data_IF_694139826694
#
_entry.id   IF_694139826694
#
_cell.length_a   1.000
_cell.length_b   1.000
_cell.length_c   1.000
_cell.angle_alpha   90.00
_cell.angle_beta   90.00
_cell.angle_gamma   90.00
#
_symmetry.space_group_name_H-M   'P 1'
#
loop_
_entity.id
_entity.type
_entity.pdbx_description
1 polymer ?
#
# COMPACT_ATOMS: atom_id res chain seq x y z
N UNK A 1 -35.22 6.81 76.61
CA UNK A 1 -34.01 5.64 77.01
C UNK A 1 -33.86 4.90 76.23
N UNK A 2 -33.79 5.49 74.55
CA UNK A 2 -34.07 4.12 73.32
C UNK A 2 -32.84 4.47 72.47
N UNK A 3 -31.83 3.37 72.21
CA UNK A 3 -31.13 3.45 71.74
C UNK A 3 -31.37 2.91 70.34
N UNK A 4 -30.75 3.98 69.24
CA UNK A 4 -30.84 3.92 67.96
C UNK A 4 -29.63 2.87 67.43
N UNK A 5 -29.40 1.82 67.49
CA UNK A 5 -28.48 0.84 66.42
C UNK A 5 -28.38 1.50 65.09
N UNK A 6 -26.83 1.71 65.04
CA UNK A 6 -26.37 2.20 63.45
C UNK A 6 -26.11 0.92 62.90
N UNK A 7 -26.22 0.61 62.14
CA UNK A 7 -26.54 -0.11 61.07
C UNK A 7 -24.98 0.30 59.58
N UNK A 8 -23.93 -0.21 59.99
CA UNK A 8 -23.09 0.33 58.90
C UNK A 8 -23.02 -0.75 57.56
N UNK A 9 -23.61 -0.09 56.39
CA UNK A 9 -23.50 -0.97 55.42
C UNK A 9 -22.25 -0.58 54.97
N UNK A 10 -21.06 -1.70 54.06
CA UNK A 10 -20.28 -1.94 53.70
C UNK A 10 -20.63 -2.42 52.45
N UNK A 11 -20.57 -1.67 51.14
CA UNK A 11 -20.18 -1.60 50.09
C UNK A 11 -19.06 -2.38 49.74
N UNK A 12 -19.20 -3.39 49.09
CA UNK A 12 -18.37 -3.77 48.41
C UNK A 12 -18.04 -3.70 46.68
N UNK A 13 -17.42 -3.08 46.30
CA UNK A 13 -17.58 -2.60 45.00
C UNK A 13 -16.23 -3.95 44.55
N UNK A 14 -16.99 -4.54 43.47
CA UNK A 14 -16.30 -5.64 42.74
C UNK A 14 -15.89 -4.73 41.54
N UNK A 15 -14.58 -4.58 41.37
CA UNK A 15 -14.06 -4.35 40.49
C UNK A 15 -13.88 -5.16 39.52
N UNK A 16 -14.54 -5.16 38.25
CA UNK A 16 -14.42 -6.02 37.29
C UNK A 16 -12.98 -6.05 36.28
N UNK A 17 -12.15 -7.02 37.07
CA UNK A 17 -11.17 -6.99 35.83
C UNK A 17 -11.10 -7.68 34.66
N UNK A 18 -11.85 -6.52 33.27
CA UNK A 18 -10.97 -6.77 32.49
C UNK A 18 -9.76 -7.84 32.20
N UNK A 19 -9.74 -9.12 32.19
CA UNK A 19 -8.64 -9.83 31.63
C UNK A 19 -8.57 -9.33 30.12
N UNK A 20 -7.64 -8.61 29.67
CA UNK A 20 -7.31 -8.62 28.20
C UNK A 20 -6.40 -10.29 28.20
N UNK A 21 -7.22 -11.12 27.09
CA UNK A 21 -7.13 -11.99 26.66
C UNK A 21 -6.10 -12.10 25.60
N UNK A 22 -4.94 -11.91 25.67
CA UNK A 22 -3.94 -12.01 24.30
C UNK A 22 -4.54 -13.81 23.66
N UNK A 23 -5.04 -13.05 22.77
CA UNK A 23 -5.53 -14.31 21.40
C UNK A 23 -4.15 -15.65 21.60
N UNK A 24 -4.45 -16.89 22.17
CA UNK A 24 -3.60 -17.46 22.08
C UNK A 24 -2.96 -17.78 20.67
N UNK A 25 -1.87 -17.89 20.31
CA UNK A 25 -1.66 -18.30 18.80
C UNK A 25 -2.42 -19.23 18.27
N UNK A 26 -3.29 -19.13 17.44
CA UNK A 26 -3.69 -19.94 16.65
C UNK A 26 -2.78 -21.25 15.75
N UNK A 27 -3.28 -22.70 16.23
CA UNK A 27 -2.43 -23.56 15.82
C UNK A 27 -2.00 -23.24 14.47
N UNK A 28 -0.91 -23.15 13.66
CA UNK A 28 -0.18 -23.10 12.47
C UNK A 28 -1.14 -24.31 11.34
N UNK A 29 -1.21 -24.21 10.36
CA UNK A 29 -2.13 -25.27 9.15
C UNK A 29 -0.80 -25.74 8.52
N UNK A 30 0.25 -26.46 8.82
CA UNK A 30 1.47 -26.95 8.59
C UNK A 30 0.99 -27.79 6.75
N UNK A 31 0.03 -27.83 6.56
CA UNK A 31 -1.06 -27.96 5.00
C UNK A 31 -0.71 -26.84 4.28
N UNK A 32 -1.13 -25.46 4.79
CA UNK A 32 -0.91 -24.38 4.10
C UNK A 32 0.51 -23.76 3.81
N UNK A 33 0.96 -23.73 5.05
CA UNK A 33 2.87 -23.44 4.86
C UNK A 33 3.41 -24.11 4.05
N UNK A 34 3.20 -26.01 4.29
CA UNK A 34 3.64 -26.65 3.00
C UNK A 34 3.37 -26.42 1.68
N UNK A 35 2.27 -26.36 1.21
CA UNK A 35 1.57 -25.63 -0.36
C UNK A 35 2.32 -24.47 -0.46
N UNK A 36 2.63 -23.33 0.13
CA UNK A 36 2.93 -21.46 0.04
C UNK A 36 4.48 -22.22 0.07
N UNK A 37 4.96 -22.79 0.38
CA UNK A 37 6.57 -23.11 0.67
C UNK A 37 6.59 -23.82 -0.92
N UNK A 38 5.98 -24.96 -1.23
CA UNK A 38 6.23 -25.74 -2.44
C UNK A 38 5.66 -25.01 -3.77
N UNK A 39 4.79 -23.90 -3.17
CA UNK A 39 4.73 -22.90 -4.79
C UNK A 39 5.77 -21.71 -4.71
N UNK A 40 6.48 -21.21 -3.73
CA UNK A 40 7.75 -20.10 -3.21
C UNK A 40 9.30 -20.93 -3.67
N UNK A 41 9.42 -21.73 -2.82
CA UNK A 41 10.43 -21.96 -2.91
C UNK A 41 11.43 -22.38 -4.06
N UNK A 42 10.83 -22.86 -4.92
CA UNK A 42 11.48 -23.19 -6.48
C UNK A 42 12.19 -21.97 -6.82
N UNK A 43 11.39 -20.88 -6.84
CA UNK A 43 12.10 -19.41 -7.01
C UNK A 43 13.43 -19.27 -6.83
N UNK A 44 13.14 -19.46 -5.14
CA UNK A 44 14.77 -18.99 -4.43
C UNK A 44 16.04 -19.92 -5.08
N UNK A 45 15.21 -21.76 -5.00
CA UNK A 45 16.72 -22.48 -5.13
C UNK A 45 16.71 -22.46 -6.51
N UNK A 46 16.48 -22.10 -7.82
CA UNK A 46 16.45 -21.15 -8.79
C UNK A 46 17.05 -20.25 -9.19
N UNK A 47 17.49 -20.00 -8.43
CA UNK A 47 17.97 -17.90 -7.67
C UNK A 47 17.36 -17.41 -8.60
N UNK A 48 16.10 -17.13 -8.84
CA UNK A 48 15.18 -16.22 -9.32
C UNK A 48 14.86 -14.92 -8.29
N UNK A 49 15.03 -15.88 -7.21
CA UNK A 49 14.79 -14.81 -5.65
C UNK A 49 15.92 -14.95 -5.05
N UNK A 50 16.17 -13.79 -3.98
CA UNK A 50 17.40 -13.63 -2.70
C UNK A 50 16.73 -14.67 -1.67
N UNK A 51 15.36 -14.37 -1.59
CA UNK A 51 14.69 -14.90 -0.24
C UNK A 51 13.50 -14.25 -0.10
N UNK A 52 12.04 -14.71 0.51
CA UNK A 52 10.85 -14.33 0.69
C UNK A 52 10.22 -14.47 2.72
N UNK A 53 9.75 -13.67 2.69
CA UNK A 53 8.52 -13.74 3.96
C UNK A 53 7.07 -13.70 3.41
N UNK A 54 6.29 -14.71 3.62
CA UNK A 54 4.65 -14.26 3.62
C UNK A 54 3.99 -14.98 5.03
N UNK A 55 3.32 -14.38 5.01
CA UNK A 55 2.09 -14.57 6.57
C UNK A 55 0.75 -14.30 5.96
N UNK A 56 -0.27 -15.62 5.73
CA UNK A 56 -1.28 -15.97 6.32
C UNK A 56 -2.48 -15.99 7.46
N UNK A 57 -3.21 -14.86 7.37
CA UNK A 57 -4.16 -14.62 8.80
C UNK A 57 -5.60 -15.25 8.15
N UNK A 58 -6.26 -15.80 8.90
CA UNK A 58 -7.65 -16.29 8.84
C UNK A 58 -8.39 -16.31 9.80
N UNK A 59 -9.97 -15.94 9.44
CA UNK A 59 -10.57 -15.70 10.83
C UNK A 59 -9.93 -14.77 11.89
N UNK A 60 -8.85 -13.99 11.57
CA UNK A 60 -8.83 -12.39 12.14
C UNK A 60 -7.26 -13.77 13.52
N UNK A 61 -6.58 -15.11 13.14
CA UNK A 61 -5.44 -15.40 13.64
C UNK A 61 -4.46 -16.04 12.74
N UNK A 62 -2.68 -15.93 12.84
CA UNK A 62 -2.07 -16.45 12.00
C UNK A 62 -2.03 -17.55 11.99
N UNK A 63 -2.21 -18.61 10.34
CA UNK A 63 -2.16 -19.43 10.50
C UNK A 63 -0.97 -20.07 9.64
N UNK A 64 -0.63 -19.45 8.85
CA UNK A 64 0.84 -19.72 8.32
C UNK A 64 2.13 -18.70 8.44
N UNK A 65 3.07 -19.06 8.30
CA UNK A 65 4.29 -18.35 8.24
C UNK A 65 5.29 -19.23 7.47
N UNK A 66 6.19 -18.41 6.48
CA UNK A 66 7.31 -19.16 5.59
C UNK A 66 8.14 -18.18 5.27
N UNK A 67 9.16 -18.69 5.50
CA UNK A 67 10.59 -17.64 5.54
C UNK A 67 11.70 -18.55 4.92
N UNK A 68 12.16 -18.08 3.63
CA UNK A 68 13.36 -18.93 3.26
C UNK A 68 14.15 -18.39 2.31
N UNK A 69 15.39 -18.65 2.31
CA UNK A 69 16.44 -17.95 1.43
C UNK A 69 17.17 -16.93 2.78
N UNK A 70 17.56 -15.72 1.71
CA UNK A 70 18.80 -14.89 2.21
C UNK A 70 18.18 -13.25 2.05
N UNK A 71 18.26 -12.32 3.35
CA UNK A 71 18.05 -11.26 3.43
C UNK A 71 19.04 -10.01 2.61
N UNK A 72 20.54 -11.33 2.40
CA UNK A 72 21.31 -10.59 1.80
C UNK A 72 22.03 -11.87 1.35
N UNK A 73 22.30 -11.79 -0.16
CA UNK A 73 23.43 -13.00 -0.91
C UNK A 73 25.21 -12.71 -0.56
N UNK A 74 25.50 -11.60 -1.04
CA UNK A 74 26.43 -11.60 -0.71
C UNK A 74 27.25 -11.86 0.69
N UNK A 75 26.60 -11.50 1.78
CA UNK A 75 27.21 -11.31 3.03
C UNK A 75 26.16 -13.04 4.13
N UNK A 76 25.57 -13.71 2.93
CA UNK A 76 24.56 -14.66 3.83
C UNK A 76 24.02 -14.68 4.78
N UNK A 77 23.39 -13.23 4.59
CA UNK A 77 22.89 -12.58 6.29
C UNK A 77 21.34 -13.44 5.69
N UNK A 78 20.75 -14.75 6.63
CA UNK A 78 19.62 -15.46 6.19
C UNK A 78 17.86 -14.14 6.38
N UNK A 79 16.94 -14.75 5.57
CA UNK A 79 15.99 -13.80 5.85
C UNK A 79 15.18 -14.61 7.19
N UNK A 80 14.85 -13.83 7.92
CA UNK A 80 14.22 -13.68 8.94
C UNK A 80 12.74 -13.08 8.87
N UNK A 81 11.55 -13.50 9.63
CA UNK A 81 10.18 -13.04 9.95
C UNK A 81 9.95 -11.58 10.08
N UNK A 82 11.31 -11.10 10.52
CA UNK A 82 11.65 -9.66 11.19
C UNK A 82 12.40 -9.08 10.17
N UNK A 83 12.54 -9.40 9.12
CA UNK A 83 13.52 -8.60 8.07
C UNK A 83 13.05 -7.44 7.97
N UNK A 84 13.14 -6.54 7.76
CA UNK A 84 12.94 -4.80 7.12
C UNK A 84 12.71 -5.01 5.43
N UNK A 85 11.65 -4.41 4.98
CA UNK A 85 11.36 -4.39 3.23
C UNK A 85 11.34 -2.83 2.94
N UNK A 86 11.63 -2.25 1.76
CA UNK A 86 11.36 -1.72 1.32
C UNK A 86 9.80 -1.93 0.06
N UNK A 87 8.75 -1.24 0.51
CA UNK A 87 7.25 -2.07 0.35
C UNK A 87 6.89 -1.25 -1.07
N UNK A 88 7.72 -0.05 -1.02
CA UNK A 88 7.13 1.16 -2.59
C UNK A 88 5.82 1.49 -2.36
N UNK A 89 5.44 0.89 -3.26
CA UNK A 89 3.73 1.31 -4.03
C UNK A 89 2.52 0.46 -2.62
N UNK A 90 3.05 -0.49 -2.39
CA UNK A 90 2.25 -1.00 -0.47
C UNK A 90 2.32 0.66 0.16
N UNK A 91 2.96 1.85 0.11
CA UNK A 91 2.98 2.75 1.15
C UNK A 91 1.21 3.07 0.42
N UNK A 92 1.40 3.13 -0.94
CA UNK A 92 -0.36 3.93 -1.12
C UNK A 92 -1.19 3.85 -0.23
N UNK A 93 -1.79 2.49 -0.12
CA UNK A 93 -2.80 2.08 0.32
C UNK A 93 -2.82 2.57 2.02
N UNK A 94 -1.64 2.73 2.50
CA UNK A 94 -1.17 3.11 4.24
C UNK A 94 -1.87 5.13 3.64
N UNK A 95 -1.28 5.51 3.09
CA UNK A 95 -1.84 6.96 2.38
C UNK A 95 -3.24 7.15 2.52
N UNK A 96 -3.50 6.72 1.56
CA UNK A 96 -5.05 6.47 1.19
C UNK A 96 -6.11 6.18 2.90
N UNK A 97 -5.47 5.58 3.56
CA UNK A 97 -6.00 5.08 5.21
C UNK A 97 -5.71 6.74 5.61
N UNK A 98 -4.69 7.06 5.71
CA UNK A 98 -4.49 8.42 6.40
C UNK A 98 -5.25 9.41 5.86
N UNK A 99 -5.30 9.82 4.56
CA UNK A 99 -6.48 10.91 3.79
C UNK A 99 -7.58 10.16 4.19
N UNK A 100 -8.43 9.10 4.74
CA UNK A 100 -9.76 8.83 4.92
C UNK A 100 -9.80 9.00 6.30
N UNK A 101 -9.26 9.45 7.01
CA UNK A 101 -8.98 9.77 8.44
C UNK A 101 -9.06 11.14 8.82
N UNK A 102 -8.72 11.82 7.97
CA UNK A 102 -8.92 13.02 7.57
C UNK A 102 -10.21 13.54 6.88
N UNK A 103 -10.48 12.40 6.46
CA UNK A 103 -12.07 12.66 5.34
C UNK A 103 -13.32 12.23 6.76
N UNK A 104 -13.27 10.95 7.34
CA UNK A 104 -13.74 10.95 8.54
C UNK A 104 -13.94 12.07 9.63
N UNK A 105 -12.94 12.83 9.49
CA UNK A 105 -12.73 13.92 10.21
C UNK A 105 -13.42 15.30 9.41
N UNK A 106 -14.25 14.76 8.52
CA UNK A 106 -14.66 16.18 7.48
C UNK A 106 -14.11 16.62 6.87
N UNK A 107 -12.53 16.64 6.78
CA UNK A 107 -11.78 17.86 6.55
C UNK A 107 -11.78 18.18 4.96
N UNK A 108 -12.34 16.65 4.45
CA UNK A 108 -12.10 17.36 3.09
C UNK A 108 -13.36 16.08 2.14
N UNK A 109 -13.69 16.25 0.48
CA UNK A 109 -14.63 15.69 0.06
C UNK A 109 -14.40 15.23 -0.92
N UNK A 110 -14.55 14.00 -1.28
CA UNK A 110 -14.38 13.49 -2.77
C UNK A 110 -14.77 14.74 -3.86
N UNK A 111 -15.51 15.49 -3.70
CA UNK A 111 -15.61 16.90 -4.78
C UNK A 111 -15.21 17.46 -4.49
N UNK A 112 -14.26 17.94 -3.77
CA UNK A 112 -13.60 19.01 -3.23
C UNK A 112 -12.68 19.17 -4.37
N UNK A 113 -11.90 20.28 -5.43
CA UNK A 113 -11.11 20.27 -5.96
C UNK A 113 -9.53 19.96 -5.55
N UNK A 114 -8.38 19.91 -5.92
CA UNK A 114 -7.10 19.26 -5.35
C UNK A 114 -6.75 20.90 -4.99
N UNK A 115 -6.89 21.71 -5.90
CA UNK A 115 -6.56 22.96 -5.68
C UNK A 115 -7.02 24.28 -4.48
N UNK A 116 -7.91 23.53 -3.58
CA UNK A 116 -8.46 23.65 -2.70
C UNK A 116 -7.32 23.33 -1.61
N UNK A 117 -6.65 22.18 -1.52
CA UNK A 117 -5.43 21.84 -0.79
C UNK A 117 -4.18 22.24 -1.58
N UNK A 118 -4.01 22.35 -2.28
CA UNK A 118 -2.74 22.59 -3.41
C UNK A 118 -3.02 23.91 -4.11
N UNK A 119 -2.92 25.12 -3.71
CA UNK A 119 -2.99 26.48 -4.66
C UNK A 119 -2.45 26.38 -5.88
N UNK A 120 -1.33 25.53 -6.11
CA UNK A 120 0.44 25.31 -6.75
C UNK A 120 -0.42 25.18 -8.14
N UNK A 121 -0.83 24.04 -8.16
CA UNK A 121 -1.98 23.10 -9.08
C UNK A 121 -3.55 23.84 -9.39
N UNK A 122 -3.50 25.00 -9.27
CA UNK A 122 -5.25 25.51 -9.39
C UNK A 122 -5.35 26.28 -11.01
N UNK A 123 -3.94 26.15 -11.95
CA UNK A 123 -4.04 26.44 -12.87
C UNK A 123 -3.79 25.27 -13.84
N UNK A 124 -3.97 24.28 -13.52
CA UNK A 124 -3.63 22.77 -14.71
C UNK A 124 -4.31 23.00 -15.99
N UNK A 125 -3.47 22.62 -16.83
CA UNK A 125 -3.83 22.46 -18.24
C UNK A 125 -3.68 20.92 -18.65
N UNK A 126 -4.62 20.80 -19.51
CA UNK A 126 -4.14 19.47 -20.32
C UNK A 126 -3.68 19.56 -21.74
N UNK A 127 -3.16 18.51 -22.05
CA UNK A 127 -2.01 18.32 -22.95
C UNK A 127 -2.67 18.20 -24.44
N UNK A 128 -2.85 18.53 -25.29
CA UNK A 128 -3.19 18.64 -26.99
C UNK A 128 -2.35 17.67 -27.98
N UNK A 129 -0.76 18.21 -27.59
CA UNK A 129 0.21 17.58 -28.83
C UNK A 129 1.08 18.47 -28.92
N UNK A 130 1.83 17.82 -29.93
CA UNK A 130 3.31 19.29 -30.16
C UNK A 130 3.32 20.07 -30.95
N UNK A 131 3.77 21.20 -31.21
CA UNK A 131 3.78 22.20 -32.51
C UNK A 131 5.41 21.45 -33.42
N UNK A 132 5.71 22.11 -34.52
CA UNK A 132 6.55 21.52 -35.36
C UNK A 132 8.04 21.97 -34.90
N UNK A 133 8.16 22.14 -33.56
CA UNK A 133 9.83 22.62 -32.49
C UNK A 133 9.64 21.42 -31.60
N UNK A 134 8.67 20.89 -31.44
CA UNK A 134 8.38 19.74 -30.64
C UNK A 134 7.95 20.50 -29.03
N UNK A 135 7.54 21.44 -29.37
CA UNK A 135 6.70 22.09 -27.91
C UNK A 135 5.65 21.08 -27.21
N UNK A 136 5.06 21.42 -26.11
CA UNK A 136 4.05 20.84 -25.55
C UNK A 136 2.81 21.59 -26.16
N UNK A 137 2.00 21.86 -26.77
CA UNK A 137 0.48 22.35 -26.80
C UNK A 137 -0.37 22.13 -25.85
N UNK A 138 -0.70 22.76 -24.72
CA UNK A 138 -1.71 22.57 -24.25
C UNK A 138 -2.99 23.69 -23.87
N UNK A 139 -4.39 23.44 -23.47
CA UNK A 139 -5.38 24.37 -23.32
C UNK A 139 -5.53 24.38 -21.87
N UNK A 140 -6.17 25.06 -20.99
CA UNK A 140 -7.09 24.75 -19.65
C UNK A 140 -8.01 23.62 -20.05
N UNK A 141 -7.66 22.74 -18.54
CA UNK A 141 -8.53 22.11 -18.70
C UNK A 141 -10.48 22.46 -18.78
N UNK A 142 -11.21 21.30 -18.53
CA UNK A 142 -12.57 21.88 -18.46
C UNK A 142 -13.02 21.74 -17.21
N UNK A 143 -12.54 20.91 -16.41
CA UNK A 143 -12.40 21.28 -15.16
C UNK A 143 -11.20 20.60 -14.41
N UNK A 144 -11.07 21.06 -13.08
CA UNK A 144 -9.80 20.71 -12.15
C UNK A 144 -10.04 19.26 -11.77
N UNK A 145 -9.06 19.03 -11.38
CA UNK A 145 -8.58 17.58 -10.54
C UNK A 145 -9.50 17.70 -9.47
N UNK A 146 -10.44 16.77 -8.90
CA UNK A 146 -11.27 16.06 -7.51
C UNK A 146 -9.94 15.47 -6.54
N UNK A 147 -10.63 15.54 -5.60
CA UNK A 147 -9.56 14.49 -4.36
C UNK A 147 -10.29 13.01 -4.74
N UNK A 148 -11.42 12.80 -5.33
CA UNK A 148 -12.27 11.48 -5.86
C UNK A 148 -11.51 10.87 -6.80
N UNK A 149 -10.68 11.71 -7.78
CA UNK A 149 -10.47 11.67 -8.95
C UNK A 149 -8.43 11.01 -8.84
N UNK A 150 -8.14 12.41 -7.70
CA UNK A 150 -7.00 11.89 -7.47
C UNK A 150 -7.04 10.09 -6.75
N UNK A 151 -7.50 10.13 -5.66
CA UNK A 151 -7.46 8.75 -5.03
C UNK A 151 -7.73 7.43 -5.86
N UNK A 152 -8.09 7.82 -7.26
CA UNK A 152 -8.62 6.73 -8.25
C UNK A 152 -7.36 6.73 -9.48
N UNK A 153 -6.53 7.92 -9.16
CA UNK A 153 -5.55 7.54 -10.61
C UNK A 153 -6.36 8.06 -11.70
N UNK A 154 -7.66 8.80 -11.35
CA UNK A 154 -7.87 9.20 -12.60
C UNK A 154 -8.15 10.72 -12.79
N UNK A 155 -6.97 11.26 -12.22
CA UNK A 155 -7.13 13.10 -12.20
C UNK A 155 -6.11 13.73 -13.27
N UNK A 156 -5.21 12.65 -14.09
CA UNK A 156 -4.54 13.42 -15.53
C UNK A 156 -2.91 13.40 -15.20
N UNK A 157 -2.93 13.19 -13.94
CA UNK A 157 -0.72 12.68 -13.70
C UNK A 157 -0.34 12.03 -13.97
N UNK A 158 0.77 11.52 -14.27
CA UNK A 158 1.51 10.80 -14.96
C UNK A 158 3.09 10.34 -13.69
N UNK A 159 3.51 8.90 -13.98
CA UNK A 159 4.63 9.18 -13.44
C UNK A 159 6.11 9.10 -14.26
N UNK A 160 5.74 9.37 -15.61
CA UNK A 160 7.39 9.73 -16.44
C UNK A 160 7.30 8.29 -16.80
N UNK A 161 6.86 7.10 -16.64
CA UNK A 161 7.71 5.47 -17.02
C UNK A 161 7.22 5.74 -18.36
N UNK A 162 6.27 5.89 -19.41
CA UNK A 162 6.31 6.26 -20.34
C UNK A 162 6.90 6.68 -21.43
N UNK A 163 7.01 6.51 -23.06
CA UNK A 163 7.83 7.72 -23.84
C UNK A 163 6.87 8.78 -24.31
N UNK A 164 5.64 8.58 -23.95
CA UNK A 164 4.79 10.33 -24.45
C UNK A 164 5.98 11.44 -24.05
N UNK A 165 5.21 12.76 -24.60
CA UNK A 165 5.93 13.86 -24.78
C UNK A 165 5.49 14.34 -23.37
N UNK A 166 4.71 14.15 -22.60
CA UNK A 166 3.96 14.36 -21.07
C UNK A 166 5.02 13.80 -20.18
N UNK A 167 5.42 12.48 -20.98
CA UNK A 167 6.42 12.01 -19.66
C UNK A 167 7.55 12.22 -19.69
N UNK A 168 7.88 12.92 -20.65
CA UNK A 168 9.52 13.57 -20.99
C UNK A 168 9.80 14.74 -19.93
N UNK A 169 8.48 15.30 -19.54
CA UNK A 169 8.28 16.45 -18.97
C UNK A 169 8.61 16.14 -17.41
N UNK A 170 7.80 15.14 -17.18
CA UNK A 170 8.15 14.40 -15.37
C UNK A 170 9.50 14.15 -15.48
N UNK A 171 10.03 13.38 -16.41
CA UNK A 171 11.25 12.85 -15.99
C UNK A 171 12.14 14.35 -16.49
N UNK A 172 12.20 15.02 -16.65
CA UNK A 172 13.05 16.86 -16.52
C UNK A 172 13.16 17.27 -14.93
N UNK A 173 11.28 17.26 -14.72
CA UNK A 173 10.91 18.64 -13.59
C UNK A 173 10.42 17.61 -12.34
N UNK A 174 10.56 16.55 -12.25
CA UNK A 174 9.88 15.73 -11.23
C UNK A 174 10.20 14.52 -10.72
N UNK A 175 11.15 14.38 -9.49
CA UNK A 175 11.65 13.16 -9.05
C UNK A 175 10.87 12.31 -9.27
N UNK A 176 11.17 10.99 -9.30
CA UNK A 176 10.10 9.75 -9.45
C UNK A 176 10.23 9.39 -7.84
N UNK A 177 10.93 9.89 -6.63
CA UNK A 177 10.41 9.79 -5.32
C UNK A 177 10.86 11.07 -4.88
N UNK A 178 10.31 11.88 -3.91
CA UNK A 178 10.56 13.21 -4.01
C UNK A 178 11.22 13.25 -2.99
N UNK A 179 11.62 12.50 -2.18
CA UNK A 179 12.51 12.06 -0.88
C UNK A 179 14.02 13.22 -0.70
N UNK A 180 14.21 13.87 -1.56
CA UNK A 180 15.51 14.68 -1.96
C UNK A 180 15.11 16.16 -1.80
N UNK A 181 13.76 16.69 -2.38
CA UNK A 181 13.62 17.64 -2.94
C UNK A 181 12.47 18.56 -2.07
N UNK A 182 12.27 19.71 -1.74
CA UNK A 182 11.59 20.55 -0.96
C UNK A 182 9.67 20.25 -1.67
N UNK A 183 9.17 20.16 -0.90
CA UNK A 183 7.72 20.23 -0.95
C UNK A 183 7.23 21.14 -1.91
N UNK A 184 7.50 22.42 -1.74
CA UNK A 184 7.29 23.36 -2.93
C UNK A 184 7.94 23.67 -4.05
N UNK A 185 9.52 22.86 -4.01
CA UNK A 185 10.33 22.58 -5.67
C UNK A 185 9.26 21.39 -6.51
N UNK A 186 8.89 20.54 -5.99
CA UNK A 186 8.19 19.32 -6.38
C UNK A 186 6.91 19.94 -7.17
N UNK A 187 5.89 20.69 -6.15
CA UNK A 187 4.64 21.28 -6.55
C UNK A 187 5.16 22.10 -8.00
N UNK A 188 6.01 23.17 -7.50
CA UNK A 188 6.60 23.93 -8.42
C UNK A 188 6.97 23.26 -9.93
N UNK A 189 7.76 21.92 -9.77
CA UNK A 189 7.87 21.31 -11.00
C UNK A 189 6.50 20.90 -11.88
N UNK A 190 5.45 20.24 -11.01
CA UNK A 190 4.52 19.79 -11.60
C UNK A 190 3.75 20.61 -11.61
N UNK A 191 3.75 21.93 -11.36
CA UNK A 191 2.87 23.27 -12.00
C UNK A 191 2.83 23.62 -13.16
N UNK A 192 4.10 23.24 -14.29
CA UNK A 192 4.49 23.47 -15.21
C UNK A 192 4.25 22.43 -16.09
N UNK A 193 3.76 21.07 -16.00
CA UNK A 193 3.72 19.87 -16.76
C UNK A 193 2.09 19.63 -16.74
N UNK A 194 1.28 19.85 -18.33
CA UNK A 194 0.50 19.80 -18.43
C UNK A 194 -0.64 18.39 -17.75
N UNK A 195 -1.85 18.20 -17.78
CA UNK A 195 -2.35 16.97 -17.51
C UNK A 195 -2.30 15.74 -18.72
N UNK A 196 -2.06 14.66 -18.61
CA UNK A 196 -1.87 13.76 -19.85
C UNK A 196 -3.31 13.53 -20.40
N UNK A 197 -4.29 14.09 -19.62
CA UNK A 197 -5.87 13.92 -20.20
C UNK A 197 -6.79 14.37 -19.64
N UNK A 198 -7.73 14.98 -19.88
CA UNK A 198 -8.59 15.92 -19.17
C UNK A 198 -8.99 14.64 -17.60
N UNK A 199 -9.28 16.03 -16.31
CA UNK A 199 -9.49 14.35 -15.14
C UNK A 199 -11.12 14.24 -15.30
N UNK A 200 -10.86 12.24 -14.80
CA UNK A 200 -11.57 11.83 -15.12
C UNK A 200 -12.12 11.23 -16.34
N UNK A 201 -11.23 11.04 -17.08
CA UNK A 201 -11.85 10.34 -18.94
C UNK A 201 -10.94 8.91 -18.70
N UNK A 202 -9.93 9.22 -18.07
CA UNK A 202 -8.70 7.59 -18.27
C UNK A 202 -8.41 7.56 -16.68
N UNK A 203 -7.85 6.22 -16.37
CA UNK A 203 -7.27 5.55 -15.69
C UNK A 203 -6.02 5.47 -15.80
N UNK A 204 -4.97 6.34 -15.21
CA UNK A 204 -3.63 6.65 -15.34
C UNK A 204 -2.03 6.23 -14.10
N UNK A 205 -1.79 5.00 -13.74
CA UNK A 205 -0.90 5.02 -12.83
C UNK A 205 -0.16 6.21 -12.69
N UNK A 206 -0.05 6.54 -11.57
CA UNK A 206 0.56 8.17 -11.61
C UNK A 206 1.16 8.85 -10.16
N UNK A 207 1.63 9.78 -9.85
CA UNK A 207 2.63 10.04 -8.34
C UNK A 207 1.57 10.84 -7.89
N UNK A 208 -0.09 10.82 -7.83
CA UNK A 208 -0.97 11.22 -7.20
C UNK A 208 -1.17 11.00 -5.77
N UNK A 209 -0.89 9.57 -5.03
CA UNK A 209 -0.06 9.21 -4.12
C UNK A 209 0.47 10.34 -2.73
N UNK A 210 2.13 10.85 -3.54
CA UNK A 210 2.69 11.63 -3.15
C UNK A 210 2.05 13.05 -3.06
N UNK A 211 1.19 13.81 -3.88
CA UNK A 211 0.29 14.63 -3.81
C UNK A 211 -0.63 14.71 -2.15
N UNK A 212 -1.40 13.16 -2.46
CA UNK A 212 -2.06 12.95 -1.32
C UNK A 212 -1.84 12.89 0.19
N UNK A 213 -0.20 12.76 0.10
CA UNK A 213 0.99 12.87 1.16
C UNK A 213 1.06 14.18 1.54
N UNK A 214 0.88 14.82 0.58
CA UNK A 214 1.39 16.70 0.79
C UNK A 214 -0.31 17.35 1.59
N UNK A 215 -1.05 16.53 1.09
CA UNK A 215 -2.32 16.74 0.86
C UNK A 215 -2.78 16.74 2.81
N UNK A 216 -2.78 15.26 3.10
CA UNK A 216 -2.24 15.11 4.57
C UNK A 216 -1.16 16.32 5.52
N UNK A 217 -0.25 16.17 5.17
CA UNK A 217 0.75 17.51 5.59
C UNK A 217 -0.29 18.72 6.34
N UNK A 218 -0.69 18.92 4.88
CA UNK A 218 -1.75 20.14 5.24
C UNK A 218 -2.97 20.24 6.06
N UNK A 219 -3.75 19.47 5.89
CA UNK A 219 -4.72 19.10 6.33
C UNK A 219 -4.32 19.10 8.01
N UNK A 220 -3.06 18.27 8.40
CA UNK A 220 -2.79 17.71 9.50
C UNK A 220 -2.28 18.57 10.72
N UNK A 221 -1.54 19.65 9.87
CA UNK A 221 -0.23 20.44 10.36
C UNK A 221 1.07 19.66 10.68
N UNK A 222 1.06 18.67 10.46
CA UNK A 222 2.26 17.12 10.81
C UNK A 222 2.96 17.06 9.67
N UNK A 223 3.81 16.55 9.57
CA UNK A 223 4.62 15.66 8.23
C UNK A 223 3.56 14.38 7.95
N UNK A 224 3.90 14.32 7.16
CA UNK A 224 3.54 12.56 6.80
C UNK A 224 3.82 11.78 7.70
N UNK A 225 5.10 11.44 8.05
CA UNK A 225 5.80 10.52 9.07
C UNK A 225 5.48 10.63 10.13
N UNK A 226 5.12 11.78 10.93
CA UNK A 226 4.48 12.16 11.96
C UNK A 226 2.73 11.67 12.16
N UNK A 227 2.48 12.17 11.15
CA UNK A 227 0.86 12.34 11.30
C UNK A 227 0.77 10.13 11.62
N UNK A 228 1.36 9.64 10.25
CA UNK A 228 0.84 8.52 10.16
C UNK A 228 1.88 7.86 11.69
N UNK A 229 2.53 8.05 11.56
CA UNK A 229 3.23 7.41 12.73
C UNK A 229 2.31 7.32 14.13
N UNK A 230 1.65 8.82 14.46
CA UNK A 230 0.48 8.76 15.61
C UNK A 230 -0.93 8.12 15.37
N UNK A 231 -1.21 8.17 13.63
CA UNK A 231 -2.69 7.70 13.46
C UNK A 231 -2.88 6.07 13.32
N UNK A 232 -1.24 6.04 12.80
CA UNK A 232 -1.63 4.32 12.28
C UNK A 232 -0.89 3.49 12.69
N UNK A 233 0.66 3.64 12.74
CA UNK A 233 1.68 2.77 12.97
C UNK A 233 1.55 2.68 14.83
N UNK A 234 2.02 3.52 15.03
CA UNK A 234 1.35 3.13 16.96
C UNK A 234 0.50 2.81 17.48
N UNK A 235 -1.09 2.97 16.98
CA UNK A 235 -2.14 2.41 17.21
C UNK A 235 -2.15 0.81 17.13
N UNK A 236 -1.96 0.59 15.55
CA UNK A 236 -1.27 -0.92 15.49
C UNK A 236 -0.49 -1.77 15.84
N UNK A 237 0.27 -1.27 16.40
CA UNK A 237 1.88 -1.32 17.15
C UNK A 237 2.90 -1.97 15.69
N UNK A 238 3.01 -0.83 14.45
CA UNK A 238 3.88 -1.39 13.35
C UNK A 238 4.99 -1.01 13.43
N UNK A 239 5.92 -1.45 14.43
CA UNK A 239 6.97 -0.80 14.84
C UNK A 239 8.13 -0.66 14.39
N UNK A 240 8.34 -0.91 13.21
CA UNK A 240 9.35 -1.48 12.11
C UNK A 240 8.59 -1.17 10.50
N UNK A 241 7.63 0.01 10.95
CA UNK A 241 6.99 0.76 9.47
C UNK A 241 7.49 1.98 9.64
N UNK A 242 8.14 2.74 8.64
CA UNK A 242 8.56 3.98 8.56
C UNK A 242 8.82 4.74 7.34
N UNK A 243 9.25 5.40 6.89
CA UNK A 243 10.29 6.35 6.05
C UNK A 243 11.34 6.34 6.18
N UNK A 244 12.21 5.59 7.23
CA UNK A 244 13.31 5.24 7.88
C UNK A 244 13.65 3.80 8.46
N UNK A 245 14.73 3.36 8.46
CA UNK A 245 15.56 2.46 9.03
C UNK A 245 16.43 3.10 9.94
N UNK A 246 16.26 3.24 11.32
CA UNK A 246 17.70 3.37 12.18
C UNK A 246 18.53 2.58 11.94
N UNK A 247 19.65 3.03 12.96
CA UNK A 247 20.99 2.10 12.93
C UNK A 247 20.62 0.94 13.48
N UNK A 248 19.77 0.96 14.48
CA UNK A 248 19.74 0.19 15.54
C UNK A 248 19.12 -1.18 14.87
N UNK A 249 18.28 -0.84 13.76
CA UNK A 249 17.42 -2.16 12.47
C UNK A 249 18.16 -2.24 11.27
N UNK A 250 19.40 -1.80 11.27
CA UNK A 250 19.74 -1.67 9.71
C UNK A 250 20.27 -3.34 9.57
N UNK A 251 20.32 -3.87 10.12
CA UNK A 251 20.63 -5.27 10.29
C UNK A 251 19.41 -6.24 10.07
N UNK A 252 18.89 -6.05 10.05
CA UNK A 252 17.46 -6.61 9.40
C UNK A 252 16.69 -6.11 8.19
N UNK A 253 17.19 -5.21 7.27
CA UNK A 253 16.87 -4.49 6.29
C UNK A 253 17.56 -4.82 4.90
N UNK A 254 16.51 -5.93 4.50
CA UNK A 254 17.07 -6.36 2.97
C UNK A 254 17.71 -5.97 1.64
N UNK A 255 18.76 -6.33 1.12
CA UNK A 255 19.11 -6.14 -0.11
C UNK A 255 18.58 -5.52 -1.22
N UNK A 256 18.38 -5.16 -1.89
CA UNK A 256 17.50 -4.90 -3.67
C UNK A 256 18.37 -5.52 -4.78
N UNK A 257 17.55 -6.20 -4.72
CA UNK A 257 18.15 -6.91 -6.14
C UNK A 257 17.28 -6.39 -7.80
N UNK A 258 18.01 -6.43 -8.56
CA UNK A 258 17.61 -6.85 -10.24
C UNK A 258 17.92 -7.98 -10.53
N UNK A 259 17.04 -8.47 -11.41
CA UNK A 259 16.79 -9.87 -12.47
C UNK A 259 16.91 -9.70 -13.67
N UNK A 260 17.12 -8.49 -13.69
CA UNK A 260 16.97 -8.11 -15.52
C UNK A 260 18.34 -8.98 -16.47
N UNK A 261 19.47 -9.52 -15.88
CA UNK A 261 20.45 -10.05 -16.74
C UNK A 261 20.59 -11.71 -16.63
N UNK A 262 19.17 -12.28 -15.73
CA UNK A 262 19.09 -13.63 -15.49
C UNK A 262 20.06 -13.80 -14.11
N UNK A 263 20.24 -13.30 -13.38
CA UNK A 263 21.30 -13.38 -12.09
C UNK A 263 20.35 -11.91 -11.24
N UNK A 264 20.70 -12.32 -9.96
CA UNK A 264 20.03 -11.50 -8.57
C UNK A 264 21.73 -10.30 -8.69
N UNK A 265 21.63 -9.32 -9.41
CA UNK A 265 22.06 -8.48 -8.90
C UNK A 265 21.88 -7.51 -7.84
N UNK A 266 22.95 -6.85 -7.02
CA UNK A 266 22.50 -5.94 -5.67
C UNK A 266 22.29 -4.58 -6.62
N UNK A 267 21.05 -3.95 -5.92
CA UNK A 267 20.40 -2.24 -6.56
C UNK A 267 21.57 -1.68 -5.65
N UNK A 268 22.59 -1.16 -6.06
CA UNK A 268 23.28 0.50 -5.25
C UNK A 268 23.57 1.91 -5.78
N UNK A 269 23.03 1.47 -7.40
CA UNK A 269 22.61 3.09 -7.29
C UNK A 269 21.45 3.05 -8.32
N UNK A 270 21.22 4.47 -8.36
CA UNK A 270 19.66 5.12 -8.87
C UNK A 270 18.57 4.94 -8.54
N UNK A 271 17.09 5.25 -8.73
CA UNK A 271 16.34 5.86 -7.83
C UNK A 271 15.44 4.85 -7.12
N UNK A 272 15.84 3.91 -7.10
CA UNK A 272 15.79 2.17 -5.99
C UNK A 272 16.53 1.88 -5.28
N UNK A 273 17.63 3.24 -5.01
CA UNK A 273 19.37 2.59 -4.05
C UNK A 273 19.12 3.41 -3.15
N UNK A 274 17.87 3.69 -2.50
CA UNK A 274 17.39 4.96 -1.36
C UNK A 274 18.38 3.52 -0.31
N UNK A 275 18.33 4.16 0.38
CA UNK A 275 19.22 3.25 1.80
C UNK A 275 18.13 3.46 3.13
N UNK A 276 17.10 4.59 3.47
CA UNK A 276 16.69 5.02 4.01
C UNK A 276 17.48 5.32 5.12
N UNK A 277 18.65 5.91 5.48
CA UNK A 277 19.46 6.53 6.65
C UNK A 277 18.85 7.77 6.89
N UNK A 278 17.98 8.30 5.90
CA UNK A 278 17.87 9.80 6.65
C UNK A 278 16.65 10.10 6.12
N UNK A 279 15.94 11.18 7.40
CA UNK A 279 14.15 11.79 7.22
C UNK A 279 14.01 12.25 5.65
N UNK A 280 13.31 11.74 4.95
CA UNK A 280 12.95 12.44 3.86
C UNK A 280 13.00 13.71 3.49
N UNK A 281 13.32 14.48 3.04
CA UNK A 281 12.65 16.03 2.92
C UNK A 281 11.26 16.18 2.39
N UNK A 282 10.87 15.34 1.30
CA UNK A 282 9.78 15.21 1.54
C UNK A 282 8.82 13.84 1.39
N UNK A 283 8.38 13.20 1.89
CA UNK A 283 7.74 12.00 2.46
C UNK A 283 7.00 11.40 1.04
N UNK A 284 7.44 10.35 0.19
CA UNK A 284 6.62 10.05 -0.59
C UNK A 284 5.31 9.18 0.09
N UNK A 285 4.03 10.05 -0.19
CA UNK A 285 3.25 9.10 -0.02
C UNK A 285 2.80 7.63 -0.91
N UNK A 286 3.26 7.72 -1.89
CA UNK A 286 3.41 7.25 -2.93
C UNK A 286 4.25 5.94 -2.97
N UNK A 287 5.06 5.86 -2.24
CA UNK A 287 6.36 4.36 -2.49
C UNK A 287 7.49 4.54 -1.26
N UNK A 288 7.39 5.82 -0.18
CA UNK A 288 8.62 5.86 0.95
C UNK A 288 8.40 4.66 1.93
N UNK A 289 7.53 4.17 2.12
CA UNK A 289 7.91 3.74 3.49
C UNK A 289 8.95 2.12 3.59
N UNK A 290 9.33 1.70 4.30
CA UNK A 290 9.70 0.72 5.23
C UNK A 290 8.93 -0.25 5.90
N UNK A 291 8.38 -1.62 6.07
CA UNK A 291 7.68 -2.49 6.66
C UNK A 291 8.44 -3.93 7.00
N UNK A 292 7.59 -4.51 7.76
CA UNK A 292 7.84 -5.90 8.02
C UNK A 292 6.59 -6.62 7.91
N UNK A 293 6.57 -7.86 7.26
CA UNK A 293 5.21 -8.97 6.80
C UNK A 293 4.08 -9.10 8.03
N UNK A 294 4.68 -8.55 9.49
CA UNK A 294 3.99 -8.86 10.52
C UNK A 294 3.07 -7.58 10.52
N UNK A 295 4.04 -6.15 10.30
CA UNK A 295 3.15 -5.07 10.56
C UNK A 295 2.57 -4.97 10.06
N UNK A 296 2.96 -5.43 8.23
CA UNK A 296 1.97 -4.84 7.02
C UNK A 296 0.47 -5.61 7.17
N UNK A 297 0.70 -6.96 8.02
CA UNK A 297 -0.57 -8.02 8.39
C UNK A 297 -1.35 -7.07 9.25
N UNK A 298 -0.86 -5.94 10.43
CA UNK A 298 -1.49 -5.96 11.34
C UNK A 298 -2.48 -4.97 10.62
N UNK A 299 -1.64 -3.92 9.63
CA UNK A 299 -2.64 -2.88 8.75
C UNK A 299 -3.51 -3.56 8.01
N UNK A 300 -3.41 -4.49 7.60
CA UNK A 300 -4.69 -5.41 6.37
C UNK A 300 -5.22 -5.81 7.10
N UNK A 301 -4.92 -6.69 8.53
CA UNK A 301 -6.13 -6.95 9.42
C UNK A 301 -7.12 -5.80 10.00
N UNK A 302 -6.73 -4.78 10.13
CA UNK A 302 -6.76 -3.70 10.64
C UNK A 302 -8.82 -3.30 9.20
N UNK A 303 -8.16 -3.84 7.97
CA UNK A 303 -8.82 -3.61 6.89
C UNK A 303 -9.84 -3.83 6.77
N UNK A 304 -9.98 -5.35 7.24
CA UNK A 304 -10.58 -6.68 6.66
C UNK A 304 -11.49 -6.58 8.01
N UNK A 305 -11.38 -6.03 9.22
CA UNK A 305 -12.20 -5.80 10.48
C UNK A 305 -12.79 -4.68 10.66
N UNK A 306 -12.69 -3.65 9.41
CA UNK A 306 -13.63 -2.69 9.07
C UNK A 306 -13.32 -1.14 9.95
N UNK A 307 -12.08 -1.88 9.45
CA UNK A 307 -11.02 -0.29 10.59
C UNK A 307 -10.84 -0.31 11.98
N UNK A 308 -10.60 -1.62 12.87
CA UNK A 308 -10.44 -2.03 13.83
C UNK A 308 -9.02 -2.89 13.94
N UNK A 309 -8.32 -3.12 15.01
CA UNK A 309 -7.62 -4.06 15.12
C UNK A 309 -7.65 -4.10 16.65
N UNK A 310 -7.87 -5.18 17.56
CA UNK A 310 -7.48 -5.38 18.94
C UNK A 310 -7.94 -4.30 19.45
N UNK A 311 -9.51 -3.76 19.75
CA UNK A 311 -9.88 -2.66 20.30
C UNK A 311 -9.60 -1.23 19.98
N UNK A 312 -8.30 -1.05 19.09
CA UNK A 312 -8.16 0.28 18.72
C UNK A 312 -9.19 0.17 16.89
N UNK A 313 -10.18 1.57 17.03
CA UNK A 313 -10.50 2.11 16.03
C UNK A 313 -9.55 3.23 14.99
N UNK A 314 -9.14 2.73 13.84
CA UNK A 314 -8.47 3.82 12.82
C UNK A 314 -9.52 4.26 12.13
N UNK A 315 -10.54 3.83 11.51
CA UNK A 315 -11.22 4.81 10.50
C UNK A 315 -12.92 3.62 10.57
N UNK A 316 -13.72 5.05 10.88
CA UNK A 316 -14.82 4.32 10.69
C UNK A 316 -15.81 3.15 9.47
N UNK A 317 -16.26 1.99 9.96
CA UNK A 317 -16.57 1.03 8.78
C UNK A 317 -17.08 1.77 7.78
N UNK A 318 -17.53 2.82 7.55
CA UNK A 318 -17.90 3.10 6.30
C UNK A 318 -16.49 3.87 5.53
N UNK A 319 -15.36 4.31 5.81
CA UNK A 319 -14.70 4.57 5.42
C UNK A 319 -13.83 3.87 5.02
N UNK A 320 -13.94 2.63 5.80
CA UNK A 320 -13.09 1.21 5.44
C UNK A 320 -13.65 0.88 4.16
N UNK A 321 -14.95 0.34 3.97
CA UNK A 321 -16.06 0.19 3.10
C UNK A 321 -15.86 1.05 1.86
N UNK A 322 -15.83 2.43 1.97
CA UNK A 322 -15.28 3.28 1.05
C UNK A 322 -13.57 2.65 0.34
N UNK A 323 -12.63 2.57 1.27
CA UNK A 323 -11.33 2.47 0.37
C UNK A 323 -11.66 0.97 -0.40
N UNK A 324 -12.72 0.05 0.17
CA UNK A 324 -12.24 -1.58 -0.72
C UNK A 324 -13.62 -1.44 -1.34
N UNK A 325 -14.19 -0.55 -1.85
CA UNK A 325 -15.19 -0.72 -2.98
C UNK A 325 -14.97 0.19 -4.13
N UNK A 326 -15.55 -0.35 -5.43
CA UNK A 326 -14.87 0.38 -6.69
C UNK A 326 -15.38 1.76 -6.47
N UNK A 327 -14.51 2.99 -7.22
CA UNK A 327 -15.25 3.77 -7.24
C UNK A 327 -14.65 4.80 -8.85
N UNK A 328 -14.30 3.98 -9.53
CA UNK A 328 -14.26 4.14 -10.73
C UNK A 328 -15.94 4.15 -11.93
N UNK A 329 -16.03 4.95 -12.23
CA UNK A 329 -17.37 5.17 -13.39
C UNK A 329 -17.05 3.66 -14.59
N UNK A 330 -17.93 3.48 -14.97
CA UNK A 330 -18.43 1.79 -15.78
C UNK A 330 -17.62 2.56 -17.57
N UNK A 331 -17.29 3.53 -17.34
CA UNK A 331 -16.79 3.88 -19.00
C UNK A 331 -15.57 3.97 -18.74
N UNK A 332 -14.35 3.97 -17.22
CA UNK A 332 -13.49 4.04 -17.56
C UNK A 332 -13.30 2.54 -17.08
N UNK A 333 -14.03 1.79 -16.84
CA UNK A 333 -13.43 0.02 -16.63
C UNK A 333 -13.44 -0.74 -17.94
N UNK A 334 -14.28 0.06 -18.86
CA UNK A 334 -13.57 -0.14 -20.34
C UNK A 334 -12.79 -0.01 -21.11
N UNK A 335 -11.46 0.83 -20.49
CA UNK A 335 -10.48 1.31 -20.55
C UNK A 335 -9.20 -0.05 -20.80
N UNK A 336 -8.55 0.50 -21.74
CA UNK A 336 -7.20 -0.34 -20.49
C UNK A 336 -6.58 -0.11 -19.45
N UNK A 337 -6.54 -0.72 -18.56
CA UNK A 337 -5.69 -0.24 -17.68
C UNK A 337 -4.40 -0.42 -17.39
N UNK A 338 -3.39 -0.39 -17.36
CA UNK A 338 -1.88 -1.27 -17.31
C UNK A 338 -1.11 0.14 -16.13
N UNK A 339 -0.89 -1.00 -15.02
CA UNK A 339 0.06 -0.64 -13.95
C UNK A 339 1.02 -1.41 -14.49
N UNK A 340 2.34 -0.31 -15.01
CA UNK A 340 3.34 -1.48 -15.19
C UNK A 340 3.82 -2.63 -15.19
N UNK A 341 3.76 -3.92 -14.27
CA UNK A 341 3.82 -4.88 -14.45
C UNK A 341 2.64 -5.74 -14.23
N UNK A 342 1.81 -5.03 -13.69
CA UNK A 342 0.13 -5.04 -13.16
C UNK A 342 -0.72 -4.85 -14.35
N UNK A 343 -1.43 -5.06 -15.63
CA UNK A 343 -2.74 -5.30 -16.17
C UNK A 343 -3.83 -5.00 -14.94
N UNK A 344 -4.16 -4.49 -14.83
CA UNK A 344 -6.02 -4.25 -14.14
C UNK A 344 -6.67 -5.01 -15.37
N UNK A 345 -7.00 -6.15 -14.57
CA UNK A 345 -7.78 -7.35 -15.83
C UNK A 345 -9.28 -7.13 -15.85
N UNK A 346 -10.24 -7.55 -16.85
CA UNK A 346 -11.87 -7.59 -16.75
C UNK A 346 -11.79 -8.55 -14.91
N UNK A 347 -12.45 -8.09 -14.10
CA UNK A 347 -12.98 -8.18 -12.76
C UNK A 347 -12.37 -7.70 -12.00
N UNK A 348 -11.23 -7.25 -12.12
CA UNK A 348 -10.44 -6.34 -11.19
C UNK A 348 -11.30 -4.65 -11.51
N UNK A 349 -11.65 -3.62 -10.42
CA UNK A 349 -12.04 -2.12 -10.52
C UNK A 349 -10.88 -1.80 -9.38
N UNK A 350 -11.35 -0.12 -8.99
CA UNK A 350 -10.22 0.62 -8.30
C UNK A 350 -10.83 0.84 -7.10
N UNK A 351 -10.41 0.98 -6.00
CA UNK A 351 -10.76 1.98 -4.80
C UNK A 351 -10.29 3.25 -4.82
N UNK A 352 -9.91 3.15 -3.09
CA UNK A 352 -8.83 4.22 -2.77
C UNK A 352 -7.75 3.54 -2.20
N UNK A 353 -6.94 3.76 -3.26
CA UNK A 353 -5.15 3.66 -3.27
C UNK A 353 -4.73 2.20 -3.77
N UNK A 354 -6.07 1.31 -4.40
CA UNK A 354 -5.82 0.14 -4.36
C UNK A 354 -6.94 -0.51 -5.33
N UNK A 355 -6.56 -1.82 -6.06
CA UNK A 355 -7.33 -2.77 -6.72
C UNK A 355 -8.13 -3.30 -6.27
N UNK A 356 -9.71 -3.37 -5.98
CA UNK A 356 -10.71 -4.42 -5.80
C UNK A 356 -11.27 -5.19 -6.53
N UNK A 357 -11.07 -6.36 -6.10
CA UNK A 357 -11.89 -7.65 -7.29
C UNK A 357 -13.11 -7.42 -7.29
N UNK A 358 -13.94 -7.31 -8.07
CA UNK A 358 -15.51 -7.02 -8.12
C UNK A 358 -16.02 -8.23 -8.99
N UNK A 359 -15.14 -9.09 -9.51
CA UNK A 359 -15.42 -10.61 -10.75
C UNK A 359 -14.18 -11.33 -10.54
N UNK A 360 -14.79 -12.47 -9.42
CA UNK A 360 -13.28 -12.89 -9.14
C UNK A 360 -13.08 -14.20 -10.63
N UNK A 361 -14.35 -14.77 -11.18
CA UNK A 361 -14.25 -15.50 -12.44
C UNK A 361 -13.61 -14.88 -13.94
N UNK A 362 -14.04 -13.41 -13.31
CA UNK A 362 -13.67 -12.70 -15.01
C UNK A 362 -11.97 -11.94 -14.61
N UNK A 363 -11.44 -11.72 -12.98
CA UNK A 363 -10.47 -11.60 -13.25
C UNK A 363 -9.12 -13.16 -13.29
N UNK A 364 -9.79 -14.01 -12.99
CA UNK A 364 -9.32 -15.54 -13.02
C UNK A 364 -8.29 -15.75 -11.79
N UNK A 365 -8.95 -15.14 -10.95
CA UNK A 365 -8.06 -15.92 -9.29
C UNK A 365 -8.74 -16.13 -8.41
N UNK A 366 -8.19 -16.50 -7.76
CA UNK A 366 -8.98 -17.22 -6.10
C UNK A 366 -9.16 -16.96 -4.98
N UNK A 367 -9.03 -15.66 -5.38
CA UNK A 367 -9.70 -14.78 -4.28
C UNK A 367 -11.32 -14.18 -3.97
N UNK A 368 -11.92 -14.31 -3.13
CA UNK A 368 -13.16 -14.11 -3.17
C UNK A 368 -13.90 -12.36 -3.71
N UNK A 369 -15.12 -12.22 -3.74
CA UNK A 369 -15.43 -10.81 -4.39
C UNK A 369 -14.99 -9.82 -3.37
N UNK A 370 -15.02 -8.76 -3.18
CA UNK A 370 -14.44 -7.45 -2.85
C UNK A 370 -13.56 -7.88 -2.16
N UNK A 371 -12.23 -8.53 -2.64
CA UNK A 371 -11.35 -8.53 -2.00
C UNK A 371 -9.98 -7.09 -2.53
N UNK A 372 -9.24 -6.59 -1.90
CA UNK A 372 -8.84 -5.54 -1.90
C UNK A 372 -7.18 -5.85 -2.03
N UNK A 373 -6.23 -5.30 -2.66
CA UNK A 373 -5.07 -5.28 -3.23
C UNK A 373 -4.48 -4.65 -3.37
N UNK A 374 -2.96 -4.57 -3.56
CA UNK A 374 -1.66 -3.78 -4.44
C UNK A 374 -0.15 -4.50 -4.00
N UNK A 375 0.18 -3.90 -4.40
CA UNK A 375 2.16 -4.57 -4.28
C UNK A 375 3.02 -2.90 -4.74
N UNK A 376 3.79 -3.92 -4.26
CA UNK A 376 5.31 -2.82 -4.48
C UNK A 376 6.55 -2.79 -5.66
N UNK A 377 7.05 -2.42 -6.42
CA UNK A 377 8.31 -2.05 -7.47
C UNK A 377 9.14 -3.30 -6.71
N UNK A 378 9.45 -3.77 -5.70
CA UNK A 378 10.44 -4.53 -5.14
C UNK A 378 9.54 -6.11 -5.08
N UNK A 379 8.53 -5.94 -5.72
CA UNK A 379 7.87 -7.44 -5.76
C UNK A 379 6.98 -7.54 -4.35
N UNK A 380 7.32 -6.73 -3.25
CA UNK A 380 6.02 -7.00 -1.83
C UNK A 380 4.60 -7.13 -2.30
N UNK A 381 3.72 -7.64 -1.80
CA UNK A 381 2.59 -7.50 -2.18
C UNK A 381 1.73 -8.26 -1.30
N UNK A 382 0.51 -8.04 -0.91
CA UNK A 382 -0.63 -8.20 -0.01
C UNK A 382 -2.07 -8.29 -0.52
N UNK A 383 -3.26 -9.12 0.12
CA UNK A 383 -4.73 -8.94 -0.51
C UNK A 383 -5.25 -9.08 1.08
N UNK A 384 -6.26 -8.59 0.94
CA UNK A 384 -7.40 -8.42 2.51
C UNK A 384 -8.50 -9.12 1.09
N UNK A 385 -9.02 -10.84 2.06
CA UNK A 385 -10.40 -11.54 1.49
C UNK A 385 -11.62 -11.13 2.07
N UNK A 386 -12.58 -10.41 2.48
CA UNK A 386 -13.47 -10.31 3.14
C UNK A 386 -15.04 -11.55 3.01
N UNK A 387 -14.37 -11.91 2.08
CA UNK A 387 -15.89 -13.10 1.49
C UNK A 387 -14.58 -14.50 2.28
N UNK A 388 -13.21 -14.68 2.26
CA UNK A 388 -12.87 -15.81 2.85
C UNK A 388 -12.35 -15.19 4.51
N UNK A 389 -12.50 -14.57 4.99
CA UNK A 389 -11.69 -13.72 5.86
C UNK A 389 -10.69 -13.87 5.73
N UNK A 390 -9.49 -13.74 5.30
CA UNK A 390 -8.06 -14.26 5.11
C UNK A 390 -7.50 -12.51 4.38
N UNK A 391 -6.46 -12.18 5.11
CA UNK A 391 -5.11 -11.21 5.15
C UNK A 391 -4.04 -12.10 4.79
N UNK A 392 -3.38 -11.96 3.40
CA UNK A 392 -2.19 -12.56 3.02
C UNK A 392 -1.41 -11.29 2.39
N UNK A 393 0.27 -11.56 3.60
CA UNK A 393 1.02 -10.69 2.83
C UNK A 393 2.22 -11.08 2.30
N UNK A 394 3.41 -10.94 1.59
CA UNK A 394 4.14 -11.55 0.92
C UNK A 394 5.35 -10.25 1.29
N UNK A 395 6.35 -10.75 1.12
CA UNK A 395 7.88 -9.72 1.26
C UNK A 395 8.83 -10.25 0.50
N UNK A 396 9.22 -10.16 -0.84
CA UNK A 396 10.66 -10.09 -1.53
C UNK A 396 11.08 -9.30 -1.49
N UNK A 397 12.37 -8.39 -2.04
CA UNK A 397 13.58 -7.43 -2.67
C UNK A 397 14.19 -7.86 -3.73
N UNK A 398 13.29 -7.87 -4.88
CA UNK A 398 13.71 -7.81 -6.41
C UNK A 398 12.94 -7.02 -7.51
N UNK A 399 13.07 -6.21 -7.57
CA UNK A 399 12.30 -5.04 -8.95
C UNK A 399 11.98 -5.84 -9.58
N UNK A 400 10.65 -5.75 -10.10
CA UNK A 400 10.03 -6.06 -11.14
C UNK A 400 10.68 -6.34 -12.40
N UNK A 401 11.27 -7.41 -13.30
CA UNK A 401 11.51 -7.05 -14.80
C UNK A 401 10.50 -8.14 -15.31
N UNK A 402 10.28 -7.77 -16.84
CA UNK A 402 10.18 -8.82 -17.58
C UNK A 402 10.59 -10.37 -17.59
N UNK A 403 9.00 -10.78 -17.55
CA UNK A 403 10.19 -12.57 -17.27
C UNK A 403 10.09 -12.96 -15.74
N UNK A 404 9.99 -11.94 -14.86
CA UNK A 404 10.73 -12.20 -13.62
C UNK A 404 9.57 -13.21 -12.76
N UNK A 405 9.29 -13.73 -11.95
CA UNK A 405 8.42 -14.90 -10.92
C UNK A 405 7.30 -14.16 -10.63
N UNK A 406 6.33 -14.96 -10.83
CA UNK A 406 4.60 -14.54 -10.71
C UNK A 406 4.76 -15.15 -9.26
N UNK A 407 5.05 -14.76 -8.15
CA UNK A 407 4.80 -15.23 -6.83
C UNK A 407 3.57 -14.65 -6.42
N UNK A 408 3.34 -13.58 -6.85
CA UNK A 408 1.79 -13.35 -6.83
C UNK A 408 0.80 -14.38 -6.97
N UNK A 409 0.42 -14.78 -7.98
CA UNK A 409 -0.52 -15.81 -8.66
C UNK A 409 -0.09 -17.31 -8.12
N UNK A 410 1.13 -17.43 -7.92
CA UNK A 410 1.56 -18.51 -7.24
C UNK A 410 1.05 -19.04 -5.85
N UNK A 411 0.92 -17.92 -4.75
CA UNK A 411 0.64 -17.72 -3.81
C UNK A 411 -0.89 -17.93 -3.48
N UNK A 412 -1.89 -16.87 -4.21
CA UNK A 412 -3.21 -16.85 -4.23
C UNK A 412 -3.74 -18.59 -4.69
N UNK A 413 -2.96 -19.28 -5.97
CA UNK A 413 -3.12 -20.67 -5.92
C UNK A 413 -3.12 -21.90 -5.18
N UNK A 414 -2.00 -21.65 -4.51
CA UNK A 414 -1.41 -22.78 -3.22
C UNK A 414 -2.34 -21.93 -1.38
N UNK A 415 -2.63 -20.49 -1.61
CA UNK A 415 -4.16 -20.36 0.01
C UNK A 415 -5.34 -21.13 -0.55
N UNK A 416 -5.55 -20.73 -1.88
CA UNK A 416 -6.68 -21.17 -2.55
C UNK A 416 -7.01 -22.83 -2.14
N UNK A 417 -6.08 -23.63 -2.72
CA UNK A 417 -5.87 -25.06 -2.68
C UNK A 417 -6.00 -25.56 -1.30
N UNK A 418 -5.11 -24.58 -0.72
CA UNK A 418 -5.02 -24.83 1.27
C UNK A 418 -7.11 -25.05 1.75
N UNK A 419 -7.42 -23.64 1.14
CA UNK A 419 -8.64 -23.51 1.95
C UNK A 419 -9.56 -24.60 1.46
N UNK A 420 -9.46 -25.29 0.04
CA UNK A 420 -10.75 -25.82 -0.53
C UNK A 420 -10.69 -27.22 0.00
N UNK A 421 -9.29 -27.30 0.35
CA UNK A 421 -8.74 -28.97 1.15
C UNK A 421 -9.37 -28.51 2.52
N UNK A 422 -9.17 -27.57 3.46
CA UNK A 422 -9.95 -27.94 4.60
C UNK A 422 -11.39 -27.67 5.23
N UNK A 423 -12.33 -27.51 3.54
CA UNK A 423 -13.39 -27.70 3.80
C UNK A 423 -14.31 -29.06 3.58
N UNK A 424 -13.02 -29.83 2.77
CA UNK A 424 -13.72 -31.06 2.41
C UNK A 424 -13.12 -32.50 3.80
N UNK A 425 -12.51 -31.80 5.04
CA UNK A 425 -12.28 -31.96 6.29
C UNK A 425 -13.43 -32.25 7.21
#
# INVERSE_FOLDING_TARGET
>A
MTMRKLSCLVLFSFALMSSNAEAKPGASSPAVERNVAEALDPYVTDQKLAGYVTVLMKDGRRVATNVHGYADIDTRRPMTKDTIFRIYSMTKPVTGVALMILHDQGKWKFSDPISKFLPELGNLKVYEGVDAAGNLISRPAASQPTMGQLVTHTAGFLYGFGPTPVDREYQKHVPLIPTAVETSTYLAGLAKIPLAYEPGTQWQYSIAMDLEGIIVERLSGKSLQAFMKAEIFDPLKMVDTDFIVPPSKRDRFASLYDGQSGKLMAVTTGPFADTYATTPVTASGGGGLVSTVDDYARFASMLLNGGTLNGRRILSKRATKTIMTNRLSPALINGRFGIGIQQIRPGYEYGVNGVVVTDPAKAGVAMGKGSYLWDGAAGTWFWVDPANKIVFVGMIQRLAAEGGPNVQVASQRAVAESIALGRRQ
#
